data_IF_229529524281
#
_entry.id   IF_229529524281
#
_cell.length_a   1.000
_cell.length_b   1.000
_cell.length_c   1.000
_cell.angle_alpha   90.00
_cell.angle_beta   90.00
_cell.angle_gamma   90.00
#
_symmetry.space_group_name_H-M   'P 1'
#
loop_
_entity.id
_entity.type
_entity.pdbx_description
1 polymer ?
#
# COMPACT_ATOMS: atom_id res chain seq x y z
N UNK A 1 9.00 -18.43 22.63
CA UNK A 1 7.97 -18.79 22.19
C UNK A 1 7.97 -20.45 22.85
N UNK A 2 7.15 -21.04 23.78
CA UNK A 2 7.25 -22.03 24.14
C UNK A 2 6.70 -23.41 23.51
N UNK A 3 7.16 -23.29 22.14
CA UNK A 3 6.59 -24.30 21.53
C UNK A 3 5.06 -24.77 21.38
N UNK A 4 4.47 -24.25 21.17
CA UNK A 4 2.92 -24.74 21.47
C UNK A 4 1.70 -24.05 20.75
N UNK A 5 1.18 -24.79 19.70
CA UNK A 5 0.19 -24.50 18.60
C UNK A 5 -0.96 -23.99 19.42
N UNK A 6 -1.55 -22.92 19.67
CA UNK A 6 -3.02 -22.55 20.12
C UNK A 6 -3.81 -21.91 19.25
N UNK A 7 -4.71 -22.97 18.81
CA UNK A 7 -6.04 -22.61 17.78
C UNK A 7 -7.07 -21.55 17.94
N UNK A 8 -6.90 -21.36 19.33
CA UNK A 8 -7.95 -20.52 19.72
C UNK A 8 -7.61 -18.95 20.30
N UNK A 9 -6.30 -18.84 20.45
CA UNK A 9 -5.99 -17.58 21.04
C UNK A 9 -6.22 -16.62 19.69
N UNK A 10 -6.22 -15.17 20.85
CA UNK A 10 -6.39 -14.12 20.31
C UNK A 10 -5.04 -14.18 19.09
N UNK A 11 -5.20 -13.26 17.87
CA UNK A 11 -3.99 -12.72 17.29
C UNK A 11 -4.12 -10.87 17.72
N UNK A 12 -3.33 -10.80 18.03
CA UNK A 12 -3.32 -9.23 18.47
C UNK A 12 -2.59 -8.42 16.70
N UNK A 13 -3.35 -7.36 16.62
CA UNK A 13 -2.74 -6.50 15.39
C UNK A 13 -1.34 -6.52 15.58
N UNK A 14 -0.84 -6.21 16.52
CA UNK A 14 0.73 -5.83 16.72
C UNK A 14 1.22 -7.25 15.95
N UNK A 15 0.90 -8.47 16.48
CA UNK A 15 1.63 -10.36 16.17
C UNK A 15 0.56 -10.10 14.69
N UNK A 16 0.14 -9.80 14.12
CA UNK A 16 -0.17 -9.74 12.74
C UNK A 16 0.35 -8.82 11.88
N UNK A 17 0.62 -7.53 12.05
CA UNK A 17 1.33 -7.17 11.60
C UNK A 17 2.89 -7.62 11.34
N UNK A 18 3.38 -7.86 13.02
CA UNK A 18 5.32 -8.90 12.33
C UNK A 18 4.70 -9.99 11.49
N UNK A 19 3.62 -10.99 11.39
CA UNK A 19 3.46 -11.80 10.50
C UNK A 19 3.59 -11.11 8.90
N UNK A 20 3.11 -10.20 8.51
CA UNK A 20 3.52 -9.48 7.35
C UNK A 20 4.20 -8.79 7.05
N UNK A 21 5.26 -8.28 7.99
CA UNK A 21 6.14 -7.42 7.45
C UNK A 21 7.41 -8.45 7.44
N UNK A 22 7.33 -9.66 8.19
CA UNK A 22 8.13 -10.83 8.12
C UNK A 22 8.16 -11.63 6.36
N UNK A 23 6.85 -11.26 6.04
CA UNK A 23 6.30 -11.83 4.54
C UNK A 23 6.75 -11.26 3.49
N UNK A 24 7.44 -9.74 3.90
CA UNK A 24 7.56 -8.75 2.97
C UNK A 24 9.13 -8.86 3.06
N UNK A 25 9.72 -10.04 3.82
CA UNK A 25 11.45 -9.98 3.77
C UNK A 25 11.91 -8.97 5.27
N UNK A 26 11.21 -8.43 6.15
CA UNK A 26 11.87 -7.52 7.30
C UNK A 26 12.34 -8.62 8.37
N UNK A 27 13.66 -8.18 8.62
CA UNK A 27 14.31 -9.60 9.63
C UNK A 27 13.93 -8.86 11.01
N UNK A 28 13.58 -10.15 11.67
CA UNK A 28 12.52 -9.63 13.07
C UNK A 28 14.05 -9.22 14.26
N UNK A 29 14.95 -9.39 13.68
CA UNK A 29 16.34 -9.13 14.62
C UNK A 29 17.04 -7.89 14.31
N UNK A 30 16.99 -7.76 13.24
CA UNK A 30 17.61 -6.52 12.72
C UNK A 30 16.82 -5.25 13.17
N UNK A 31 15.38 -5.17 12.95
CA UNK A 31 14.47 -4.16 12.96
C UNK A 31 13.66 -4.49 14.49
N UNK A 32 14.39 -5.02 15.38
CA UNK A 32 14.10 -5.28 16.68
C UNK A 32 12.89 -5.21 16.92
N UNK A 33 12.10 -6.64 16.11
CA UNK A 33 10.96 -7.35 16.52
C UNK A 33 10.86 -8.08 17.34
N UNK A 34 11.90 -8.21 17.94
CA UNK A 34 11.96 -9.04 19.29
C UNK A 34 12.19 -8.02 21.04
N UNK A 35 12.20 -8.33 22.39
CA UNK A 35 12.53 -7.88 23.42
C UNK A 35 11.67 -6.75 24.17
N UNK A 36 11.35 -5.99 24.66
CA UNK A 36 10.60 -5.18 25.21
C UNK A 36 10.19 -4.61 24.04
N UNK A 37 10.43 -3.85 22.91
CA UNK A 37 9.56 -2.57 22.16
C UNK A 37 9.35 -3.05 21.30
N UNK A 38 9.43 -4.46 20.85
CA UNK A 38 9.19 -5.03 19.56
C UNK A 38 7.30 -4.43 18.85
N UNK A 39 6.83 -4.54 20.00
CA UNK A 39 5.33 -3.97 19.20
C UNK A 39 5.20 -2.48 18.95
N UNK A 40 6.13 -1.99 19.29
CA UNK A 40 6.64 -0.66 18.40
C UNK A 40 7.31 -0.46 17.64
N UNK A 41 7.97 -0.91 17.47
CA UNK A 41 8.64 -1.43 16.19
C UNK A 41 8.11 -1.79 15.05
N UNK A 42 7.50 -2.85 15.32
CA UNK A 42 6.43 -3.52 14.53
C UNK A 42 4.99 -2.86 13.96
N UNK A 43 4.53 -1.98 15.12
CA UNK A 43 3.31 -0.49 14.70
C UNK A 43 4.43 0.33 13.84
N UNK A 44 5.08 0.93 14.21
CA UNK A 44 6.14 2.00 13.17
C UNK A 44 6.32 1.70 11.77
N UNK A 45 7.35 0.04 11.80
CA UNK A 45 6.97 -0.21 10.30
C UNK A 45 6.14 -0.44 9.20
N UNK A 46 4.58 -1.32 10.34
CA UNK A 46 3.77 -1.46 9.29
C UNK A 46 2.74 -0.28 9.07
N UNK A 47 2.95 1.15 9.81
CA UNK A 47 2.50 2.28 9.43
C UNK A 47 3.25 2.59 8.18
N UNK A 48 4.72 3.43 8.25
CA UNK A 48 5.20 3.70 7.09
C UNK A 48 5.50 2.63 5.98
N UNK A 49 4.79 1.24 5.72
CA UNK A 49 4.62 0.69 4.85
C UNK A 49 3.35 0.78 4.04
N UNK A 50 1.98 1.12 4.99
CA UNK A 50 1.14 1.65 4.58
C UNK A 50 0.25 -0.03 4.47
N UNK A 51 0.31 -0.48 5.78
CA UNK A 51 -0.73 -2.16 5.83
C UNK A 51 -1.26 -1.63 6.03
N UNK A 52 -1.98 -0.92 6.97
CA UNK A 52 -3.13 -0.20 7.53
C UNK A 52 -3.87 0.74 6.62
N UNK A 53 -3.20 1.44 5.31
CA UNK A 53 -3.95 1.91 3.95
C UNK A 53 -5.53 1.30 4.65
N UNK A 54 -6.60 2.64 4.16
CA UNK A 54 -7.94 2.32 3.89
C UNK A 54 -9.20 1.86 5.60
N UNK A 55 -8.08 1.80 6.38
CA UNK A 55 -8.71 1.25 7.94
C UNK A 55 -9.62 2.50 8.28
N UNK A 56 -10.57 1.96 8.98
CA UNK A 56 -11.81 2.82 9.20
C UNK A 56 -11.01 3.41 10.55
N UNK A 57 -10.34 4.45 11.10
CA UNK A 57 -10.06 5.29 12.41
C UNK A 57 -8.34 4.95 12.46
N UNK A 58 -8.42 4.35 13.63
CA UNK A 58 -6.92 4.21 14.11
C UNK A 58 -6.42 3.20 14.79
N UNK A 59 -4.91 2.56 13.70
CA UNK A 59 -4.56 1.25 14.32
C UNK A 59 -4.49 0.87 15.63
N UNK A 60 -4.72 0.00 16.23
CA UNK A 60 -5.07 -0.48 17.29
C UNK A 60 -3.98 -1.75 17.39
N UNK A 61 -2.86 -1.70 17.80
CA UNK A 61 -2.18 -3.37 17.76
C UNK A 61 -2.43 -3.94 18.72
N UNK A 62 -2.60 -3.68 20.08
CA UNK A 62 -2.73 -4.52 20.85
C UNK A 62 -4.64 -5.01 20.87
N UNK A 63 -5.11 -4.43 20.40
CA UNK A 63 -6.57 -5.40 20.02
C UNK A 63 -6.35 -6.53 18.84
N UNK A 64 -7.16 -7.81 19.58
CA UNK A 64 -7.73 -8.84 18.45
C UNK A 64 -7.82 -8.13 17.39
N UNK A 65 -6.99 -8.39 16.30
CA UNK A 65 -7.34 -8.26 14.46
C UNK A 65 -9.03 -8.91 14.15
N UNK A 66 -9.65 -7.96 13.93
CA UNK A 66 -11.00 -8.39 13.37
C UNK A 66 -10.47 -9.50 12.27
N UNK A 67 -11.16 -9.83 11.05
CA UNK A 67 -11.71 -10.42 9.95
C UNK A 67 -11.53 -9.53 9.05
N UNK A 68 -11.70 -8.39 9.06
CA UNK A 68 -11.69 -7.68 8.32
C UNK A 68 -10.33 -6.75 7.96
N UNK A 69 -10.03 -6.17 9.74
CA UNK A 69 -8.64 -5.50 9.25
C UNK A 69 -7.54 -6.60 8.49
N UNK A 70 -8.33 -8.21 8.90
CA UNK A 70 -7.05 -8.88 8.77
C UNK A 70 -6.65 -8.63 7.04
N UNK A 71 -8.03 -9.01 6.63
CA UNK A 71 -8.16 -8.84 4.98
C UNK A 71 -7.53 -7.67 4.32
N UNK A 72 -7.97 -6.59 5.06
CA UNK A 72 -7.36 -5.49 4.57
C UNK A 72 -5.81 -5.37 4.75
N UNK A 73 -5.36 -5.59 5.81
CA UNK A 73 -3.69 -5.54 5.72
C UNK A 73 -3.34 -6.84 4.92
N UNK A 74 -4.05 -7.73 5.26
CA UNK A 74 -3.22 -8.85 3.68
C UNK A 74 -3.51 -8.19 2.66
N UNK A 75 -4.79 -7.26 2.14
CA UNK A 75 -4.89 -6.71 1.12
C UNK A 75 -3.49 -5.67 0.59
N UNK A 76 -2.92 -5.41 1.57
CA UNK A 76 -2.05 -3.78 1.84
C UNK A 76 -0.78 -4.50 1.66
N UNK A 77 -0.40 -5.97 1.91
CA UNK A 77 0.42 -6.56 1.73
C UNK A 77 1.02 -6.85 0.86
N UNK A 78 -0.36 -7.36 -0.52
CA UNK A 78 0.00 -7.74 -1.75
C UNK A 78 0.55 -6.92 -2.52
N UNK A 79 0.32 -5.37 -2.12
CA UNK A 79 1.12 -4.25 -2.81
C UNK A 79 2.19 -3.68 -2.35
N UNK A 80 2.38 -3.78 -1.08
CA UNK A 80 3.70 -3.63 -0.41
C UNK A 80 5.00 -3.92 -1.50
N UNK A 81 6.12 -2.77 -1.75
CA UNK A 81 7.64 -3.34 -1.81
C UNK A 81 8.32 -4.31 -0.74
N UNK A 82 8.30 -5.00 -0.88
CA UNK A 82 9.57 -6.71 -0.48
C UNK A 82 10.76 -5.78 -0.21
N UNK A 83 11.35 -6.31 0.72
CA UNK A 83 13.13 -5.80 1.04
C UNK A 83 13.74 -7.34 1.14
N UNK A 84 15.01 -6.82 1.37
CA UNK A 84 16.42 -7.56 1.14
C UNK A 84 17.33 -6.94 2.42
N UNK A 85 18.44 -7.62 2.73
CA UNK A 85 19.51 -7.52 3.44
C UNK A 85 20.65 -7.85 2.39
N UNK A 86 21.64 -6.73 2.34
CA UNK A 86 22.72 -7.39 2.08
C UNK A 86 23.60 -8.00 2.96
N UNK A 87 24.57 -9.00 2.43
CA UNK A 87 24.98 -9.97 3.46
C UNK A 87 25.69 -9.24 4.74
N UNK A 88 25.61 -9.67 5.99
CA UNK A 88 26.63 -9.07 6.78
C UNK A 88 27.87 -9.64 6.67
N UNK A 89 28.62 -8.56 6.68
CA UNK A 89 30.12 -8.60 6.71
C UNK A 89 30.73 -8.73 8.25
N UNK A 90 30.76 -9.93 8.68
CA UNK A 90 31.36 -10.19 10.21
C UNK A 90 32.47 -10.23 9.67
N UNK A 91 33.25 -8.90 10.74
CA UNK A 91 35.02 -9.21 10.86
C UNK A 91 35.47 -9.44 12.44
N UNK A 92 35.72 -10.66 12.22
CA UNK A 92 36.32 -10.96 13.89
C UNK A 92 37.79 -10.71 13.67
N UNK A 93 38.31 -9.45 14.71
CA UNK A 93 39.52 -9.00 15.47
C UNK A 93 39.99 -9.30 16.12
N UNK A 94 41.15 -10.10 16.99
CA UNK A 94 41.30 -10.78 18.25
C UNK A 94 40.00 -11.04 19.36
N UNK A 95 39.21 -11.63 18.92
CA UNK A 95 38.01 -12.52 19.33
C UNK A 95 37.24 -11.60 19.18
N UNK A 96 37.45 -10.42 18.98
CA UNK A 96 35.69 -9.27 19.14
C UNK A 96 34.91 -9.34 17.66
N UNK A 97 34.16 -9.78 17.26
CA UNK A 97 33.27 -9.67 16.55
C UNK A 97 32.93 -8.67 16.03
N UNK A 98 33.23 -7.76 14.89
CA UNK A 98 32.16 -6.59 14.32
C UNK A 98 30.59 -6.79 13.53
N UNK A 99 29.60 -6.90 13.44
CA UNK A 99 28.80 -7.12 12.53
C UNK A 99 27.93 -5.74 12.39
N UNK A 100 28.22 -5.66 10.73
CA UNK A 100 27.85 -4.71 10.08
C UNK A 100 26.35 -5.16 10.11
N UNK A 101 25.52 -4.57 11.02
CA UNK A 101 24.19 -4.88 10.61
C UNK A 101 23.57 -3.85 9.27
N UNK A 102 23.07 -5.05 8.03
CA UNK A 102 22.84 -3.96 7.35
C UNK A 102 21.44 -3.75 7.11
N UNK A 103 21.04 -2.81 6.80
CA UNK A 103 19.68 -2.17 6.65
C UNK A 103 18.90 -2.63 5.43
N UNK A 104 17.81 -2.13 5.97
CA UNK A 104 16.49 -3.23 4.69
C UNK A 104 16.37 -2.56 3.52
N UNK A 105 16.63 -2.90 2.24
CA UNK A 105 16.85 -2.40 1.04
C UNK A 105 15.15 -2.75 0.20
N UNK A 106 15.11 -2.08 -0.33
CA UNK A 106 14.15 -2.70 -1.38
C UNK A 106 14.20 -3.66 -2.56
N UNK A 107 13.79 -5.00 -2.71
CA UNK A 107 14.06 -5.50 -3.52
C UNK A 107 14.06 -4.84 -5.06
N UNK A 108 14.59 -5.14 -5.81
CA UNK A 108 14.66 -4.95 -7.12
C UNK A 108 13.37 -5.84 -8.36
N UNK A 109 13.11 -5.38 -8.83
CA UNK A 109 12.25 -6.16 -9.78
C UNK A 109 12.92 -5.59 -11.42
N UNK A 110 13.37 -6.72 -11.95
CA UNK A 110 13.69 -6.24 -13.55
C UNK A 110 13.34 -7.33 -14.33
N UNK A 111 12.03 -8.08 -13.88
CA UNK A 111 11.70 -9.20 -14.37
C UNK A 111 10.72 -8.98 -15.45
N UNK A 112 9.69 -9.72 -15.56
CA UNK A 112 8.45 -9.62 -16.41
C UNK A 112 7.21 -9.02 -15.75
N UNK A 113 7.11 -9.06 -14.56
CA UNK A 113 6.10 -8.70 -13.31
C UNK A 113 6.14 -7.82 -12.74
N UNK A 114 7.51 -6.40 -13.28
CA UNK A 114 6.92 -5.38 -12.52
C UNK A 114 6.25 -4.51 -13.54
N UNK A 115 5.17 -3.97 -12.50
CA UNK A 115 4.03 -3.35 -13.20
C UNK A 115 2.91 -4.45 -13.40
N UNK A 116 2.89 -5.60 -12.79
CA UNK A 116 2.01 -6.53 -12.56
C UNK A 116 0.75 -5.75 -11.41
N UNK A 117 1.84 -5.35 -10.46
CA UNK A 117 0.82 -4.45 -9.46
C UNK A 117 0.88 -3.26 -9.08
N UNK A 118 0.15 -2.45 -9.44
CA UNK A 118 0.26 -0.60 -9.78
C UNK A 118 1.20 -0.55 -11.03
N UNK A 119 2.06 0.90 -10.41
CA UNK A 119 3.18 1.29 -11.76
C UNK A 119 4.25 0.37 -11.67
N UNK A 120 5.07 0.69 -13.06
CA UNK A 120 6.17 0.08 -13.40
C UNK A 120 7.31 1.03 -13.08
N UNK A 121 8.06 0.45 -11.58
CA UNK A 121 8.48 1.18 -10.92
C UNK A 121 10.27 0.53 -10.72
N UNK A 122 10.29 -0.97 -10.81
CA UNK A 122 11.65 -1.46 -10.75
C UNK A 122 11.45 -2.11 -9.49
N UNK A 123 10.18 -1.82 -8.54
CA UNK A 123 10.43 -2.70 -7.30
C UNK A 123 9.93 -4.09 -7.44
N UNK A 124 9.83 -4.77 -6.44
CA UNK A 124 9.51 -5.89 -5.95
C UNK A 124 8.46 -6.00 -5.13
N UNK A 125 7.23 -5.71 -5.86
CA UNK A 125 5.69 -5.90 -4.66
C UNK A 125 5.63 -7.63 -4.63
N UNK A 126 5.35 -7.81 -3.28
CA UNK A 126 4.90 -8.83 -2.80
C UNK A 126 4.35 -9.94 -3.79
N UNK A 127 3.22 -9.16 -4.18
CA UNK A 127 1.69 -10.51 -5.30
C UNK A 127 3.25 -10.25 -6.30
N UNK A 128 3.96 -9.74 -6.91
CA UNK A 128 4.80 -10.00 -8.15
C UNK A 128 5.53 -10.40 -8.41
N UNK A 129 6.17 -11.29 -6.81
CA UNK A 129 6.87 -12.22 -6.78
C UNK A 129 6.39 -13.49 -6.34
N UNK A 130 4.81 -13.84 -5.32
CA UNK A 130 4.39 -14.57 -4.98
C UNK A 130 3.21 -15.38 -6.18
N UNK A 131 2.56 -13.86 -6.85
CA UNK A 131 1.36 -14.77 -7.33
C UNK A 131 1.63 -13.76 -9.03
N UNK A 132 2.65 -14.36 -9.55
CA UNK A 132 3.04 -13.72 -10.69
C UNK A 132 1.94 -13.22 -12.04
N UNK A 133 0.81 -14.20 -11.65
CA UNK A 133 -0.36 -14.20 -12.38
C UNK A 133 -1.27 -13.44 -12.01
N UNK A 134 -0.84 -12.58 -10.73
CA UNK A 134 -1.87 -11.74 -10.47
C UNK A 134 -1.18 -10.28 -11.01
N UNK A 135 -2.81 -9.42 -10.93
CA UNK A 135 -2.42 -8.16 -12.31
C UNK A 135 -3.46 -7.54 -11.78
N UNK A 136 -3.25 -6.15 -11.03
CA UNK A 136 -3.99 -4.73 -11.34
C UNK A 136 -4.22 -4.09 -12.57
N UNK A 137 -5.19 -3.89 -12.76
CA UNK A 137 -5.23 -2.44 -13.64
C UNK A 137 -6.24 -1.85 -13.75
N UNK A 138 -5.59 -0.15 -14.26
CA UNK A 138 -6.56 1.09 -14.35
C UNK A 138 -7.76 0.64 -15.08
N UNK A 139 -8.49 0.65 -15.11
CA UNK A 139 -9.89 0.76 -15.48
C UNK A 139 -10.64 1.85 -15.50
N UNK A 140 -11.87 1.93 -16.02
CA UNK A 140 -13.30 2.62 -15.54
C UNK A 140 -14.44 1.64 -14.78
N UNK A 141 -15.44 1.84 -14.12
CA UNK A 141 -16.59 0.85 -13.05
C UNK A 141 -17.41 1.48 -14.37
N UNK A 142 -18.63 0.97 -14.52
CA UNK A 142 -20.07 1.33 -15.22
C UNK A 142 -20.59 2.67 -15.39
N UNK A 143 -19.70 3.43 -14.31
CA UNK A 143 -20.52 4.97 -14.42
C UNK A 143 -19.26 5.51 -14.60
N UNK A 144 -18.13 4.96 -15.34
CA UNK A 144 -17.12 5.62 -15.78
C UNK A 144 -16.00 6.61 -14.87
N UNK A 145 -16.29 6.18 -13.75
CA UNK A 145 -15.15 6.31 -12.91
C UNK A 145 -13.64 5.88 -12.84
N UNK A 146 -12.79 6.22 -12.19
CA UNK A 146 -11.85 5.13 -12.00
C UNK A 146 -11.98 4.18 -11.13
N UNK A 147 -11.28 3.14 -11.58
CA UNK A 147 -11.42 1.93 -11.20
C UNK A 147 -10.13 1.10 -11.36
N UNK A 148 -10.06 -0.35 -10.41
CA UNK A 148 -8.99 -0.66 -10.41
C UNK A 148 -9.51 -2.51 -10.70
N UNK A 149 -9.13 -3.27 -11.49
CA UNK A 149 -9.39 -4.37 -11.98
C UNK A 149 -8.20 -5.56 -11.42
N UNK A 150 -8.83 -6.24 -10.39
CA UNK A 150 -8.15 -7.54 -10.20
C UNK A 150 -8.09 -8.61 -11.17
N UNK A 151 -6.84 -9.17 -11.77
CA UNK A 151 -7.49 -10.22 -12.44
C UNK A 151 -6.75 -11.49 -11.89
N UNK A 152 -6.55 -12.56 -12.04
CA UNK A 152 -5.83 -13.75 -11.73
C UNK A 152 -5.56 -14.75 -13.33
N UNK A 153 -4.68 -15.06 -13.37
CA UNK A 153 -4.49 -15.88 -15.03
C UNK A 153 -5.36 -15.65 -15.86
N UNK A 154 -5.46 -14.02 -16.21
CA UNK A 154 -6.35 -13.40 -16.69
C UNK A 154 -7.88 -13.19 -16.97
N UNK A 155 -8.36 -14.14 -15.71
CA UNK A 155 -9.82 -13.85 -15.19
C UNK A 155 -9.80 -13.03 -13.93
N UNK A 156 -11.24 -12.10 -14.22
CA UNK A 156 -11.54 -10.70 -13.32
C UNK A 156 -11.89 -11.61 -12.20
N UNK A 157 -11.21 -11.33 -10.88
CA UNK A 157 -11.58 -11.69 -9.90
C UNK A 157 -12.19 -10.36 -9.48
N UNK A 158 -12.30 -9.53 -9.26
CA UNK A 158 -12.71 -8.09 -8.39
C UNK A 158 -12.72 -6.51 -9.03
N UNK A 159 -13.57 -5.53 -8.87
CA UNK A 159 -13.13 -4.90 -9.09
C UNK A 159 -13.48 -3.56 -8.10
N UNK A 160 -12.77 -2.78 -7.79
CA UNK A 160 -12.76 -1.51 -6.98
C UNK A 160 -12.60 -0.64 -6.86
N UNK A 161 -13.73 0.63 -6.97
CA UNK A 161 -13.57 1.96 -7.45
C UNK A 161 -12.33 3.09 -6.53
N UNK A 162 -11.68 4.03 -6.96
CA UNK A 162 -10.57 4.72 -6.75
C UNK A 162 -11.27 5.77 -5.79
N UNK A 163 -10.39 5.83 -4.73
CA UNK A 163 -11.03 7.07 -3.93
C UNK A 163 -10.41 8.53 -4.81
N UNK A 164 -11.68 9.02 -4.62
CA UNK A 164 -11.53 10.40 -5.19
C UNK A 164 -10.42 11.49 -4.53
N UNK A 165 -9.40 11.95 -5.08
CA UNK A 165 -8.31 13.26 -4.22
C UNK A 165 -9.28 13.91 -3.58
N UNK A 166 -10.20 14.59 -4.39
CA UNK A 166 -10.73 15.82 -3.60
C UNK A 166 -12.79 15.53 -3.76
N UNK A 167 -13.94 15.74 -3.07
CA UNK A 167 -15.08 15.69 -3.30
C UNK A 167 -15.71 16.94 -2.82
N UNK A 168 -16.77 17.35 -4.24
CA UNK A 168 -17.38 19.24 -3.26
C UNK A 168 -18.58 18.38 -3.53
N UNK A 169 -19.86 19.37 -2.68
CA UNK A 169 -20.92 18.88 -2.45
C UNK A 169 -21.42 20.33 -2.62
N UNK A 170 -21.51 21.02 -4.36
CA UNK A 170 -22.29 21.78 -4.82
C UNK A 170 -21.71 22.37 -5.78
N UNK A 171 -21.81 23.24 -6.29
CA UNK A 171 -21.23 23.97 -7.10
C UNK A 171 -19.64 24.58 -6.76
N UNK A 172 -18.52 24.70 -7.74
CA UNK A 172 -16.97 25.17 -7.35
C UNK A 172 -16.75 25.37 -8.47
N UNK A 173 -15.78 26.38 -8.30
CA UNK A 173 -14.52 27.00 -9.20
C UNK A 173 -13.31 26.55 -9.67
N UNK A 174 -13.20 26.25 -10.82
CA UNK A 174 -11.57 25.15 -11.25
C UNK A 174 -10.77 25.55 -10.31
N UNK A 175 -10.69 27.16 -10.09
CA UNK A 175 -9.33 27.64 -9.56
C UNK A 175 -9.54 27.70 -7.57
N UNK A 176 -10.62 26.98 -7.58
CA UNK A 176 -10.48 26.63 -6.01
C UNK A 176 -10.35 24.91 -6.49
N UNK A 177 -10.52 24.58 -7.08
CA UNK A 177 -10.25 22.87 -7.12
C UNK A 177 -8.63 22.69 -7.33
N UNK A 178 -8.10 23.95 -7.85
CA UNK A 178 -6.44 23.71 -8.57
C UNK A 178 -5.47 24.05 -6.82
N UNK A 179 -6.00 25.62 -6.10
CA UNK A 179 -6.00 25.39 -5.03
C UNK A 179 -5.71 24.29 -4.05
N UNK A 180 -7.02 23.93 -3.86
CA UNK A 180 -7.49 22.65 -2.79
C UNK A 180 -6.54 21.57 -3.22
N UNK A 181 -6.21 21.18 -4.37
CA UNK A 181 -5.58 19.97 -5.07
C UNK A 181 -3.99 20.12 -5.08
N UNK A 182 -3.47 21.81 -4.78
CA UNK A 182 -2.59 22.37 -5.11
C UNK A 182 -1.72 22.13 -6.53
N UNK A 183 -2.45 22.10 -7.49
CA UNK A 183 -2.27 21.55 -8.90
C UNK A 183 -2.43 23.08 -9.56
N UNK A 184 -1.44 22.95 -10.57
CA UNK A 184 -1.20 23.97 -11.91
C UNK A 184 -2.17 24.12 -13.20
N UNK A 185 -2.28 25.12 -13.81
CA UNK A 185 -3.22 24.78 -15.08
C UNK A 185 -3.34 24.12 -16.26
N UNK A 186 -1.40 23.71 -16.00
CA UNK A 186 -0.63 22.70 -16.67
C UNK A 186 -0.91 20.83 -16.53
N UNK A 187 -0.97 20.91 -15.13
CA UNK A 187 -1.39 19.62 -14.29
C UNK A 187 -2.90 18.65 -15.29
N UNK A 188 -2.61 17.76 -15.38
CA UNK A 188 -4.17 17.35 -16.16
C UNK A 188 -4.65 16.53 -14.93
N UNK A 189 -6.40 16.28 -14.58
CA UNK A 189 -6.76 16.03 -13.95
C UNK A 189 -8.13 15.18 -14.21
N UNK A 190 -9.10 14.51 -13.85
CA UNK A 190 -10.09 13.72 -14.21
C UNK A 190 -11.25 14.34 -13.61
N UNK A 191 -12.58 15.04 -14.01
CA UNK A 191 -13.49 15.16 -13.39
C UNK A 191 -14.90 14.63 -13.80
N UNK A 192 -15.66 14.43 -12.41
CA UNK A 192 -16.64 13.63 -12.31
C UNK A 192 -17.60 14.33 -11.77
N UNK A 193 -19.11 14.44 -12.26
CA UNK A 193 -20.61 15.14 -11.81
C UNK A 193 -21.48 14.01 -11.96
N UNK A 194 -21.73 13.94 -10.63
CA UNK A 194 -22.88 12.49 -10.11
C UNK A 194 -22.38 11.33 -10.99
N UNK A 195 -21.04 10.74 -10.79
CA UNK A 195 -20.32 9.69 -11.30
C UNK A 195 -20.36 9.63 -12.53
N UNK A 196 -20.32 10.60 -13.57
CA UNK A 196 -20.47 10.68 -15.28
C UNK A 196 -19.19 11.65 -15.31
N UNK A 197 -18.37 10.97 -16.15
CA UNK A 197 -16.97 11.83 -16.65
C UNK A 197 -17.21 13.05 -18.00
N UNK A 198 -16.57 13.85 -17.26
CA UNK A 198 -16.62 15.07 -17.97
C UNK A 198 -15.32 15.56 -18.91
N UNK A 199 -15.71 16.09 -20.22
CA UNK A 199 -14.92 16.04 -21.12
C UNK A 199 -13.75 16.96 -20.29
N UNK A 200 -12.12 17.25 -20.39
CA UNK A 200 -11.19 17.92 -19.79
C UNK A 200 -11.74 19.28 -20.17
N UNK A 201 -11.91 19.49 -21.91
CA UNK A 201 -11.90 20.70 -22.65
C UNK A 201 -13.14 21.41 -21.83
N UNK A 202 -13.89 20.99 -21.61
CA UNK A 202 -15.29 21.96 -21.71
C UNK A 202 -15.40 22.44 -19.43
N UNK A 203 -14.01 21.52 -18.48
CA UNK A 203 -13.67 22.28 -17.68
C UNK A 203 -12.95 23.38 -17.82
N UNK A 204 -12.11 23.30 -18.82
CA UNK A 204 -10.81 23.72 -18.76
C UNK A 204 -10.91 25.24 -19.54
N UNK A 205 -12.04 25.37 -20.14
CA UNK A 205 -12.47 26.23 -21.11
C UNK A 205 -12.64 28.08 -20.47
N UNK A 206 -12.60 27.63 -19.24
CA UNK A 206 -13.22 29.26 -18.41
C UNK A 206 -12.74 29.09 -16.64
N UNK A 207 -11.62 29.93 -16.10
CA UNK A 207 -11.28 29.92 -15.32
C UNK A 207 -12.50 30.04 -14.27
N UNK A 208 -13.70 30.69 -14.75
CA UNK A 208 -15.04 31.16 -13.90
C UNK A 208 -16.24 30.30 -13.95
N UNK A 209 -15.91 29.27 -14.61
CA UNK A 209 -17.54 27.96 -14.73
C UNK A 209 -17.17 27.42 -13.94
N UNK A 210 -17.99 27.89 -13.18
CA UNK A 210 -18.84 26.54 -11.73
C UNK A 210 -18.88 24.97 -12.59
N UNK A 211 -18.04 23.90 -12.34
CA UNK A 211 -18.39 22.66 -11.83
C UNK A 211 -19.52 22.26 -10.55
N UNK A 212 -20.77 21.73 -11.46
CA UNK A 212 -21.48 21.01 -10.52
C UNK A 212 -20.70 19.31 -10.13
N UNK A 213 -20.62 19.24 -8.47
CA UNK A 213 -19.82 17.93 -8.34
C UNK A 213 -20.91 17.52 -7.62
#
# INVERSE_FOLDING_TARGET
ADGTFRPTGTLSGNAFMKMLLGALGYDSSIEGYTGPNWSINVAKRALNVGLEDGLEGSFNGTKAVTREEACLYAFNTLKATMVEYENNNSVTVNGITFTNKSTAKEMANTGKTDGNIGSKDGKMQFAEKYFTDLKDNDVTNDFAQPAIKWTLKAEKIGTYDKTADQTYTGEVKLGDIYSDLNMSSKDSAEYYIDGTAQDNQDVKKGNDKKVGV
#
